data_IF_224914879259
#
_entry.id   IF_224914879259
#
_cell.length_a   1.000
_cell.length_b   1.000
_cell.length_c   1.000
_cell.angle_alpha   90.00
_cell.angle_beta   90.00
_cell.angle_gamma   90.00
#
_symmetry.space_group_name_H-M   'P 1'
#
loop_
_entity.id
_entity.type
_entity.pdbx_description
1 polymer ?
#
# COMPACT_ATOMS: atom_id res chain seq x y z
N UNK A 1 -6.50 -27.58 7.73
CA UNK A 1 -6.66 -28.62 7.14
C UNK A 1 -6.51 -28.36 5.68
N UNK A 2 -5.04 -28.36 5.06
CA UNK A 2 -4.64 -27.82 3.50
C UNK A 2 -5.48 -28.49 2.57
N UNK A 3 -6.51 -27.91 2.02
CA UNK A 3 -7.30 -27.98 0.40
C UNK A 3 -6.28 -28.86 -0.63
N UNK A 4 -5.49 -30.13 -0.87
CA UNK A 4 -4.70 -30.23 -1.32
C UNK A 4 -4.08 -30.04 -2.97
N UNK A 5 -4.95 -28.76 -3.22
CA UNK A 5 -5.09 -28.57 -4.86
C UNK A 5 -4.65 -26.78 -5.33
N UNK A 6 -4.50 -26.11 -3.91
CA UNK A 6 -4.53 -24.85 -4.25
C UNK A 6 -2.90 -24.50 -3.74
N UNK A 7 -2.42 -24.17 -5.33
CA UNK A 7 -1.36 -23.53 -5.19
C UNK A 7 -1.09 -22.07 -4.67
N UNK A 8 -1.14 -22.11 -3.71
CA UNK A 8 -0.97 -20.70 -2.63
C UNK A 8 0.51 -20.64 -1.88
N UNK A 9 0.86 -19.59 -1.76
CA UNK A 9 2.06 -19.55 -1.32
C UNK A 9 2.28 -20.03 0.65
N UNK A 10 2.92 -20.18 0.85
CA UNK A 10 3.17 -20.34 2.89
C UNK A 10 3.29 -19.35 3.28
N UNK A 11 3.62 -18.23 2.82
CA UNK A 11 4.25 -17.06 3.87
C UNK A 11 3.77 -16.01 2.44
N UNK A 12 3.14 -14.83 3.41
CA UNK A 12 2.71 -13.21 2.26
C UNK A 12 3.53 -12.15 3.75
N UNK A 13 3.80 -11.25 2.35
CA UNK A 13 4.24 -10.02 3.08
C UNK A 13 3.22 -8.68 3.12
N UNK A 14 2.92 -8.11 4.08
CA UNK A 14 1.66 -7.26 4.27
C UNK A 14 2.41 -6.05 4.75
N UNK A 15 2.31 -4.76 3.61
CA UNK A 15 2.08 -3.24 3.74
C UNK A 15 0.89 -2.51 4.99
N UNK A 16 1.25 -2.11 5.87
CA UNK A 16 0.41 -1.26 6.33
C UNK A 16 0.41 -0.08 6.11
N UNK A 17 -0.50 0.08 5.20
CA UNK A 17 -0.79 2.26 4.90
C UNK A 17 -2.24 2.80 5.48
N UNK A 18 -2.92 2.43 6.13
CA UNK A 18 -3.44 3.44 6.97
C UNK A 18 -2.84 4.30 7.41
N UNK A 19 -1.52 4.79 7.90
CA UNK A 19 -1.26 6.12 8.62
C UNK A 19 -0.97 6.67 7.35
N UNK A 20 -0.61 6.57 6.58
CA UNK A 20 -0.62 7.67 4.92
C UNK A 20 -2.06 7.59 4.58
N UNK A 21 -2.18 6.24 3.83
CA UNK A 21 -3.72 5.98 3.23
C UNK A 21 -4.81 6.37 3.92
N UNK A 22 -5.25 5.71 4.54
CA UNK A 22 -6.26 6.32 5.54
C UNK A 22 -6.43 7.71 6.16
N UNK A 23 -5.23 7.57 6.78
CA UNK A 23 -5.38 9.50 7.44
C UNK A 23 -5.67 10.34 6.89
N UNK A 24 -4.90 10.29 5.30
CA UNK A 24 -5.19 11.51 4.53
C UNK A 24 -6.41 11.39 4.10
N UNK A 25 -7.51 10.70 3.87
CA UNK A 25 -9.01 11.03 4.01
C UNK A 25 -10.06 10.82 5.07
N UNK A 26 -9.54 11.24 6.34
CA UNK A 26 -9.84 11.91 7.18
C UNK A 26 -10.77 13.24 7.53
N UNK A 27 -11.62 13.32 7.72
CA UNK A 27 -12.16 14.73 7.22
C UNK A 27 -11.90 15.98 8.51
N UNK A 28 -11.14 14.86 9.56
CA UNK A 28 -10.09 16.13 10.54
C UNK A 28 -8.71 15.46 10.53
N UNK A 29 -8.07 16.75 10.74
CA UNK A 29 -6.84 16.06 10.83
C UNK A 29 -6.31 15.33 12.35
N UNK A 30 -5.70 14.27 12.21
CA UNK A 30 -5.75 13.55 13.12
C UNK A 30 -3.72 14.09 14.21
N UNK A 31 -4.32 14.77 15.41
CA UNK A 31 -3.13 15.46 15.82
C UNK A 31 -1.81 14.32 15.56
N UNK A 32 -0.76 15.29 16.03
CA UNK A 32 0.50 13.97 15.47
C UNK A 32 1.12 13.18 16.53
N UNK A 33 0.58 13.85 17.92
CA UNK A 33 1.05 12.45 18.92
C UNK A 33 0.13 11.99 18.83
N UNK A 34 -0.83 11.73 18.26
CA UNK A 34 -1.72 10.30 17.49
C UNK A 34 -1.39 9.33 16.83
N UNK A 35 -1.04 10.17 15.65
CA UNK A 35 -0.42 9.68 14.64
C UNK A 35 1.04 8.62 15.44
N UNK A 36 2.10 9.55 15.87
CA UNK A 36 3.06 8.69 16.40
C UNK A 36 2.53 7.72 17.34
N UNK A 37 1.86 7.95 18.41
CA UNK A 37 1.17 6.54 19.28
C UNK A 37 0.84 5.12 18.26
N UNK A 38 -0.06 5.83 17.35
CA UNK A 38 -0.48 4.42 16.23
C UNK A 38 0.44 4.18 15.36
N UNK A 39 1.32 4.68 14.94
CA UNK A 39 2.37 3.85 14.37
C UNK A 39 3.69 3.48 14.92
N UNK A 40 3.71 3.91 15.88
CA UNK A 40 4.42 3.53 17.02
C UNK A 40 3.89 1.56 17.96
N UNK A 41 2.71 1.77 17.99
CA UNK A 41 1.94 0.14 18.02
C UNK A 41 1.84 -0.41 16.66
N UNK A 42 1.37 0.01 15.78
CA UNK A 42 1.71 -1.08 14.56
C UNK A 42 2.95 -1.38 14.36
N UNK A 43 3.69 -1.06 14.53
CA UNK A 43 5.25 -1.28 14.40
C UNK A 43 5.31 -2.43 15.43
N UNK A 44 4.74 -3.09 16.80
CA UNK A 44 4.77 -4.01 17.33
C UNK A 44 3.94 -4.91 17.30
N UNK A 45 3.07 -4.85 16.34
CA UNK A 45 2.37 -6.11 16.07
C UNK A 45 2.85 -7.18 15.18
N UNK A 46 4.29 -7.00 14.85
CA UNK A 46 4.97 -8.24 13.82
C UNK A 46 4.82 -7.64 12.22
N UNK A 47 4.13 -6.29 11.72
CA UNK A 47 4.22 -5.41 10.75
C UNK A 47 5.74 -5.84 9.84
N UNK A 48 5.82 -5.61 9.23
CA UNK A 48 7.71 -5.59 8.58
C UNK A 48 7.51 -4.31 7.97
N UNK A 49 6.39 -3.50 7.25
CA UNK A 49 6.71 -2.49 6.37
C UNK A 49 5.04 -1.56 6.84
N UNK A 50 5.57 -0.39 6.90
CA UNK A 50 4.30 0.86 7.46
C UNK A 50 4.76 2.11 6.54
N UNK A 51 3.16 2.10 5.95
CA UNK A 51 3.55 4.26 4.86
C UNK A 51 3.23 4.75 5.95
N UNK A 52 4.18 5.72 6.50
CA UNK A 52 3.22 6.25 7.36
C UNK A 52 3.05 7.80 7.35
N UNK A 53 3.65 8.45 6.27
CA UNK A 53 3.53 9.63 5.77
C UNK A 53 3.74 10.12 4.31
N UNK A 54 3.37 11.70 4.01
CA UNK A 54 3.94 11.54 2.63
C UNK A 54 4.34 13.11 2.50
N UNK A 55 4.99 13.28 1.39
CA UNK A 55 5.96 14.38 1.19
C UNK A 55 4.98 15.34 -0.55
N UNK A 56 3.90 15.33 0.04
CA UNK A 56 2.60 15.86 -0.55
C UNK A 56 2.50 17.25 -0.27
N UNK A 57 2.61 18.42 -1.10
CA UNK A 57 2.47 19.92 -0.17
C UNK A 57 0.96 19.55 0.51
N UNK A 58 1.43 20.45 1.93
CA UNK A 58 0.96 20.72 3.06
C UNK A 58 -1.27 21.08 2.35
N UNK A 59 -0.74 21.98 1.66
CA UNK A 59 -1.93 23.19 1.26
C UNK A 59 -2.98 21.71 0.40
N UNK A 60 -2.71 20.91 -0.04
CA UNK A 60 -3.17 19.67 -0.84
C UNK A 60 -3.69 18.22 0.07
N UNK A 61 -2.87 18.20 1.38
CA UNK A 61 -3.39 17.09 1.88
C UNK A 61 -2.84 17.70 3.47
N UNK A 62 -3.79 18.78 3.96
CA UNK A 62 -3.40 19.28 5.35
C UNK A 62 -3.05 17.54 5.95
N UNK A 63 -3.93 16.76 6.01
CA UNK A 63 -3.83 16.02 7.14
C UNK A 63 -2.38 15.24 7.53
N UNK A 64 -1.45 15.43 6.50
CA UNK A 64 -0.21 14.93 6.42
C UNK A 64 1.16 16.07 6.28
N UNK A 65 0.34 17.23 6.97
CA UNK A 65 1.16 18.53 6.67
C UNK A 65 2.42 18.02 7.30
N UNK A 66 2.15 17.25 8.53
CA UNK A 66 3.07 16.97 10.39
C UNK A 66 3.97 15.86 9.41
N UNK A 67 4.42 15.90 8.35
CA UNK A 67 5.41 14.70 7.90
C UNK A 67 6.84 14.40 8.71
N UNK A 68 7.18 15.74 8.87
CA UNK A 68 8.36 15.77 9.35
C UNK A 68 8.38 15.53 10.82
N UNK A 69 7.66 16.34 11.62
CA UNK A 69 7.56 15.96 12.78
C UNK A 69 7.24 14.47 13.54
N UNK A 70 6.04 13.98 12.49
CA UNK A 70 5.99 12.22 12.71
C UNK A 70 6.96 11.30 12.78
N UNK A 71 7.75 11.96 11.54
CA UNK A 71 9.35 11.26 11.33
C UNK A 71 10.46 11.16 12.33
N UNK A 72 10.12 12.60 12.95
CA UNK A 72 11.17 12.90 14.19
C UNK A 72 10.57 12.23 15.47
N UNK A 73 9.45 11.84 15.41
CA UNK A 73 9.14 11.58 16.64
C UNK A 73 8.71 9.90 16.93
N UNK A 74 8.45 9.07 15.53
CA UNK A 74 8.33 8.08 16.09
C UNK A 74 9.18 6.72 16.40
N UNK A 75 8.79 6.26 17.16
CA UNK A 75 10.22 5.11 17.83
C UNK A 75 10.03 3.51 17.29
N UNK A 76 10.26 3.84 15.82
CA UNK A 76 9.57 1.87 15.51
C UNK A 76 11.18 1.23 15.66
N UNK A 77 11.19 -0.03 15.41
CA UNK A 77 12.44 -1.38 15.90
C UNK A 77 12.62 -1.33 14.59
N UNK A 78 14.26 -1.43 14.18
CA UNK A 78 14.85 -1.41 13.19
C UNK A 78 14.42 -2.37 12.04
N UNK A 79 13.87 -3.64 12.40
CA UNK A 79 13.34 -4.67 11.38
C UNK A 79 12.03 -4.52 10.49
N UNK A 80 11.70 -3.09 11.12
CA UNK A 80 10.36 -2.57 10.01
C UNK A 80 10.73 -1.63 9.44
N UNK A 81 10.67 -1.71 8.16
CA UNK A 81 10.91 -0.37 7.04
C UNK A 81 9.72 0.05 7.03
N UNK A 82 10.26 1.76 6.98
CA UNK A 82 9.76 2.69 7.04
C UNK A 82 9.22 3.53 5.54
N UNK A 83 8.18 3.30 4.66
CA UNK A 83 7.76 4.28 3.51
C UNK A 83 7.30 5.42 3.72
N UNK A 84 7.97 6.26 2.88
CA UNK A 84 6.60 7.59 2.71
C UNK A 84 6.26 7.83 1.06
N UNK A 85 5.72 8.40 0.94
CA UNK A 85 4.84 8.85 -0.25
C UNK A 85 5.60 10.06 -0.83
N UNK A 86 6.01 9.99 -2.09
CA UNK A 86 6.98 11.14 -2.88
C UNK A 86 6.00 11.30 -4.25
N UNK A 87 5.11 12.89 -4.05
CA UNK A 87 4.96 13.08 -5.18
C UNK A 87 5.41 13.19 -6.96
N UNK A 88 6.55 13.95 -6.40
CA UNK A 88 7.59 14.28 -7.52
C UNK A 88 8.77 14.52 -6.59
N UNK A 89 9.83 15.07 -8.17
CA UNK A 89 11.15 15.71 -7.56
C UNK A 89 11.67 16.30 -6.54
N UNK A 90 10.27 17.15 -6.24
CA UNK A 90 10.51 18.32 -5.36
C UNK A 90 10.12 17.67 -3.94
N UNK A 91 8.81 16.74 -4.11
CA UNK A 91 8.96 15.69 -3.03
C UNK A 91 9.84 14.90 -2.35
N UNK A 92 10.72 14.55 -3.20
CA UNK A 92 12.27 13.89 -2.88
C UNK A 92 13.05 14.46 -2.66
N UNK A 93 13.09 16.14 -2.45
CA UNK A 93 14.22 16.72 -2.28
C UNK A 93 13.91 17.12 -0.68
N UNK A 94 12.89 17.42 -0.18
CA UNK A 94 12.39 17.64 0.80
C UNK A 94 12.52 16.56 1.96
N UNK A 95 12.20 15.25 1.58
CA UNK A 95 12.18 13.97 2.30
C UNK A 95 13.55 13.92 2.15
N UNK A 96 14.44 14.12 1.44
CA UNK A 96 16.08 14.19 1.44
C UNK A 96 16.67 14.46 2.36
N UNK A 97 16.17 15.92 2.42
CA UNK A 97 16.90 16.72 3.74
C UNK A 97 16.52 16.47 4.59
N UNK A 98 15.08 16.26 4.40
CA UNK A 98 14.55 15.57 6.30
C UNK A 98 15.07 14.40 6.59
N UNK A 99 15.69 13.28 5.73
CA UNK A 99 16.83 11.97 6.00
C UNK A 99 18.19 12.60 6.67
N UNK A 100 18.27 13.49 5.58
CA UNK A 100 20.05 13.68 6.29
C UNK A 100 19.89 14.89 7.15
N UNK A 101 18.83 15.42 7.81
CA UNK A 101 18.83 16.46 9.01
C UNK A 101 18.64 15.74 10.07
N UNK A 102 17.97 15.01 10.39
CA UNK A 102 17.27 13.89 11.38
C UNK A 102 18.94 13.36 11.80
N UNK A 103 19.30 13.81 13.47
CA UNK A 103 20.50 12.82 13.95
C UNK A 103 19.83 11.84 14.67
N UNK A 104 19.81 10.62 13.84
CA UNK A 104 19.57 9.23 14.70
C UNK A 104 20.08 8.09 14.48
N UNK A 105 19.87 6.92 14.96
CA UNK A 105 20.62 6.05 15.31
C UNK A 105 20.42 5.43 13.38
N UNK A 106 19.02 5.48 13.17
CA UNK A 106 18.57 4.94 11.70
C UNK A 106 18.38 5.93 10.60
N UNK A 107 18.36 5.89 9.70
CA UNK A 107 17.22 6.82 8.91
C UNK A 107 15.94 7.01 9.66
N UNK A 108 15.30 8.05 8.33
CA UNK A 108 14.07 8.42 8.68
C UNK A 108 13.27 7.46 8.13
N UNK A 109 13.69 7.26 6.87
CA UNK A 109 12.59 6.24 6.51
C UNK A 109 13.63 5.36 5.25
N UNK A 110 12.89 4.20 4.84
CA UNK A 110 14.36 3.43 3.97
C UNK A 110 13.58 3.10 2.91
N UNK A 111 11.90 3.23 2.32
CA UNK A 111 11.19 3.03 0.88
C UNK A 111 10.68 4.63 0.92
N UNK A 112 10.70 4.66 -0.53
CA UNK A 112 9.68 5.44 -1.11
C UNK A 112 8.54 4.91 -1.69
N UNK A 113 7.50 5.03 -2.05
CA UNK A 113 6.23 5.37 -2.78
C UNK A 113 6.11 6.39 -3.81
N UNK A 114 5.82 5.77 -4.91
CA UNK A 114 5.70 6.76 -5.88
C UNK A 114 4.62 6.56 -6.62
N UNK A 115 3.24 7.11 -6.93
CA UNK A 115 2.12 6.65 -8.17
C UNK A 115 1.51 7.39 -9.21
N UNK A 116 0.73 6.93 -9.99
CA UNK A 116 0.24 7.31 -11.03
C UNK A 116 -0.36 6.44 -11.23
N UNK A 117 -1.81 7.02 -12.32
CA UNK A 117 -3.02 6.15 -12.86
C UNK A 117 -2.54 5.31 -14.44
N UNK A 118 -3.13 4.41 -14.55
CA UNK A 118 -2.96 3.80 -15.54
C UNK A 118 -4.18 4.58 -16.66
N UNK A 119 -5.33 5.35 -15.91
CA UNK A 119 -6.39 5.85 -17.12
C UNK A 119 -5.81 7.40 -17.19
N UNK A 120 -5.77 7.90 -18.12
CA UNK A 120 -5.71 9.19 -18.50
C UNK A 120 -6.33 10.23 -17.77
N UNK A 121 -7.57 9.97 -17.64
CA UNK A 121 -8.68 10.91 -17.05
C UNK A 121 -8.19 10.76 -15.46
N UNK A 122 -8.42 9.69 -15.15
CA UNK A 122 -8.09 9.58 -13.27
C UNK A 122 -6.26 10.55 -13.12
N UNK A 123 -6.03 10.32 -13.76
CA UNK A 123 -4.21 10.69 -13.60
C UNK A 123 -4.65 12.56 -13.61
N UNK A 124 -5.27 12.83 -14.52
CA UNK A 124 -5.21 14.33 -14.61
C UNK A 124 -6.25 15.13 -13.74
N UNK A 125 -7.30 14.28 -13.32
CA UNK A 125 -7.82 14.55 -12.16
C UNK A 125 -7.36 14.55 -10.42
N UNK A 126 -6.14 13.30 -10.33
CA UNK A 126 -5.48 13.06 -9.31
C UNK A 126 -4.43 13.95 -9.14
N UNK A 127 -3.52 14.23 -9.76
CA UNK A 127 -2.50 14.86 -10.02
C UNK A 127 -1.93 15.88 -11.23
N UNK A 128 -3.10 16.49 -11.86
CA UNK A 128 -3.16 17.14 -12.65
C UNK A 128 -2.04 17.47 -13.90
N UNK A 129 -1.56 16.15 -14.27
CA UNK A 129 -1.08 15.54 -15.63
C UNK A 129 -1.54 14.75 -16.22
N UNK A 130 -0.96 14.57 -17.39
CA UNK A 130 -1.20 13.13 -18.57
C UNK A 130 -0.36 12.02 -17.79
N UNK A 131 -0.73 10.78 -18.23
CA UNK A 131 0.37 9.58 -17.62
C UNK A 131 1.72 9.61 -18.32
N UNK A 132 1.65 10.19 -19.59
CA UNK A 132 3.01 10.28 -19.70
C UNK A 132 3.78 11.64 -19.32
N UNK A 133 3.27 12.73 -18.90
CA UNK A 133 3.85 13.84 -17.72
C UNK A 133 3.96 13.06 -16.52
N UNK A 134 3.22 12.35 -16.39
CA UNK A 134 3.60 11.72 -14.76
C UNK A 134 5.41 10.75 -15.15
N UNK A 135 5.22 9.33 -16.15
CA UNK A 135 6.16 8.45 -16.18
C UNK A 135 7.55 9.39 -16.48
N UNK A 136 6.88 10.38 -17.07
CA UNK A 136 8.61 10.97 -17.50
C UNK A 136 9.22 11.95 -16.05
N UNK A 137 8.28 12.49 -14.77
CA UNK A 137 8.28 13.04 -13.91
C UNK A 137 8.84 11.61 -12.63
N UNK A 138 8.31 10.53 -13.10
CA UNK A 138 8.87 9.10 -11.96
C UNK A 138 10.49 8.54 -12.73
N UNK A 139 10.42 8.48 -13.90
CA UNK A 139 11.71 8.07 -14.54
C UNK A 139 13.12 9.12 -13.76
N UNK A 140 12.44 10.59 -13.52
CA UNK A 140 13.76 11.08 -12.84
C UNK A 140 14.20 11.04 -11.27
N UNK A 141 12.67 10.55 -10.79
CA UNK A 141 12.42 10.75 -9.28
C UNK A 141 13.28 9.55 -8.80
N UNK A 142 13.03 8.13 -9.31
CA UNK A 142 13.45 6.54 -8.59
C UNK A 142 14.93 6.68 -8.98
N UNK A 143 15.47 6.56 -10.50
CA UNK A 143 17.08 6.83 -10.21
C UNK A 143 17.71 7.34 -9.14
N UNK A 144 17.23 8.39 -9.35
CA UNK A 144 17.47 9.53 -7.87
C UNK A 144 17.55 8.88 -6.60
N UNK A 145 16.11 8.40 -5.87
CA UNK A 145 15.96 8.02 -5.18
C UNK A 145 16.79 6.45 -4.36
N UNK A 146 17.02 5.92 -5.66
CA UNK A 146 17.97 4.77 -5.74
C UNK A 146 19.65 4.78 -5.35
N UNK A 147 20.10 6.09 -5.98
CA UNK A 147 21.15 6.76 -5.76
C UNK A 147 21.72 6.78 -4.27
N UNK A 148 20.61 7.16 -3.37
CA UNK A 148 20.28 7.84 -2.42
C UNK A 148 19.64 6.12 -1.52
N UNK A 149 19.85 5.40 -2.13
CA UNK A 149 20.20 4.12 -1.33
C UNK A 149 18.56 3.43 -1.03
N UNK A 150 17.45 4.35 -1.37
CA UNK A 150 16.21 3.67 -0.77
C UNK A 150 15.71 2.79 -1.76
N UNK A 151 15.14 2.18 -1.14
CA UNK A 151 14.30 1.16 -2.29
C UNK A 151 13.03 2.00 -2.86
N UNK A 152 12.31 1.84 -3.60
CA UNK A 152 11.39 2.17 -4.65
C UNK A 152 10.27 1.48 -5.12
N UNK A 153 9.34 1.47 -4.95
CA UNK A 153 8.16 1.02 -5.10
C UNK A 153 7.25 1.91 -6.29
N UNK A 154 6.28 1.82 -7.29
CA UNK A 154 5.70 2.17 -7.78
C UNK A 154 4.38 1.87 -8.02
N UNK A 155 3.33 2.72 -7.55
CA UNK A 155 1.93 2.59 -7.38
C UNK A 155 1.11 2.77 -8.76
N UNK A 156 1.03 2.08 -9.69
CA UNK A 156 -0.18 2.03 -10.89
C UNK A 156 -1.82 2.14 -10.28
N UNK A 157 -2.58 3.17 -9.65
CA UNK A 157 -4.10 3.38 -9.79
C UNK A 157 -4.61 3.24 -10.95
N UNK A 158 -5.66 2.32 -10.50
CA UNK A 158 -6.88 2.33 -11.49
C UNK A 158 -6.50 1.04 -12.23
N UNK A 159 -5.78 -0.10 -11.83
CA UNK A 159 -4.91 -0.78 -12.55
C UNK A 159 -6.46 -1.93 -12.85
N UNK A 160 -7.43 -1.90 -12.45
CA UNK A 160 -8.40 -2.88 -13.03
C UNK A 160 -10.03 -2.45 -13.07
N UNK A 161 -9.31 -0.84 -13.44
CA UNK A 161 -11.17 -0.17 -13.71
C UNK A 161 -10.74 0.95 -13.35
N UNK A 162 -11.81 1.93 -14.08
CA UNK A 162 -11.63 3.76 -13.85
C UNK A 162 -12.98 4.20 -13.53
N UNK A 163 -13.30 4.93 -13.09
CA UNK A 163 -14.76 5.16 -12.15
C UNK A 163 -15.44 6.43 -14.02
N UNK A 164 -13.97 7.13 -14.25
CA UNK A 164 -14.21 8.17 -15.23
C UNK A 164 -14.17 6.94 -17.34
N UNK A 165 -13.22 6.37 -16.89
CA UNK A 165 -13.07 5.76 -18.56
C UNK A 165 -13.56 4.10 -18.69
N UNK A 166 -14.12 3.46 -17.34
CA UNK A 166 -14.64 2.13 -17.48
C UNK A 166 -13.50 1.00 -17.47
N UNK A 167 -12.96 0.39 -18.56
CA UNK A 167 -12.81 -0.38 -18.44
C UNK A 167 -10.54 0.10 -18.80
N UNK A 168 -10.25 -0.21 -18.04
CA UNK A 168 -8.82 0.04 -18.18
C UNK A 168 -8.13 -1.62 -18.68
N UNK A 169 -7.51 -1.47 -20.19
CA UNK A 169 -7.05 -2.68 -20.68
C UNK A 169 -5.30 -2.77 -19.83
N UNK A 170 -5.56 -4.28 -19.67
CA UNK A 170 -4.34 -5.15 -19.17
C UNK A 170 -2.95 -4.16 -19.27
N UNK A 171 -2.92 -4.32 -21.08
CA UNK A 171 -1.69 -4.11 -21.54
C UNK A 171 -1.14 -2.45 -21.53
N UNK A 172 -2.00 -1.75 -21.51
CA UNK A 172 -1.61 -0.21 -21.29
C UNK A 172 -1.15 -0.55 -19.75
N UNK A 173 -1.72 -1.20 -18.42
CA UNK A 173 -1.21 -1.10 -17.14
C UNK A 173 0.17 -1.74 -17.00
N UNK A 174 0.69 -3.00 -18.23
CA UNK A 174 1.52 -3.61 -18.39
C UNK A 174 2.85 -3.00 -18.47
N UNK A 175 2.55 -1.80 -19.81
CA UNK A 175 3.30 -0.71 -20.26
C UNK A 175 3.70 0.20 -19.59
N UNK A 176 2.90 1.07 -18.68
CA UNK A 176 3.04 1.73 -17.53
C UNK A 176 4.07 1.15 -16.31
N UNK A 177 3.45 -0.33 -15.88
CA UNK A 177 4.53 -1.11 -14.95
C UNK A 177 5.89 -1.30 -15.74
N UNK A 178 5.94 -1.26 -17.06
CA UNK A 178 7.62 -1.92 -17.59
C UNK A 178 8.42 -0.53 -17.78
N UNK A 179 7.90 0.52 -17.56
CA UNK A 179 8.64 1.93 -17.97
C UNK A 179 8.78 2.13 -16.82
N UNK A 180 7.82 1.64 -15.52
CA UNK A 180 8.14 2.09 -14.35
C UNK A 180 9.90 1.24 -13.63
N UNK A 181 9.62 -0.21 -14.35
CA UNK A 181 10.32 -1.37 -13.81
C UNK A 181 11.85 -0.82 -14.54
N UNK A 182 12.43 -0.04 -15.89
CA UNK A 182 13.27 0.18 -15.98
C UNK A 182 13.50 1.86 -15.95
N UNK A 183 12.80 2.40 -14.98
CA UNK A 183 13.24 3.58 -14.47
C UNK A 183 13.79 3.20 -12.77
N UNK A 184 14.10 1.97 -12.43
CA UNK A 184 14.53 1.02 -11.42
C UNK A 184 13.47 1.09 -10.13
N UNK A 185 12.19 1.27 -10.26
CA UNK A 185 11.27 0.53 -9.53
C UNK A 185 11.64 -0.85 -9.21
N UNK A 186 11.76 -1.25 -7.79
CA UNK A 186 11.73 -2.63 -7.52
C UNK A 186 10.75 -3.35 -6.83
N UNK A 187 9.72 -2.49 -6.95
CA UNK A 187 8.20 -3.14 -6.30
C UNK A 187 7.38 -2.18 -7.20
N UNK A 188 6.58 -2.96 -8.50
CA UNK A 188 5.53 -2.22 -9.08
C UNK A 188 4.04 -2.85 -7.89
N UNK A 189 3.55 -1.90 -7.47
CA UNK A 189 1.64 -2.23 -6.68
C UNK A 189 0.75 -1.84 -7.80
N UNK A 190 0.15 -2.66 -8.06
CA UNK A 190 -0.96 -2.60 -8.33
C UNK A 190 -2.50 -2.49 -7.81
N UNK A 191 -2.89 -0.90 -8.15
CA UNK A 191 -4.23 -0.66 -7.42
C UNK A 191 -5.70 -1.25 -7.96
N UNK A 192 -6.47 -1.60 -7.12
CA UNK A 192 -8.22 -1.33 -7.83
C UNK A 192 -8.24 -0.36 -6.62
N UNK A 193 -8.23 1.16 -6.77
CA UNK A 193 -8.26 2.32 -6.22
C UNK A 193 -9.90 2.53 -6.30
N UNK A 194 -10.81 2.26 -6.95
CA UNK A 194 -12.00 2.27 -6.55
C UNK A 194 -12.89 1.10 -7.13
N UNK A 195 -12.40 -0.11 -6.51
CA UNK A 195 -13.19 -1.31 -6.35
C UNK A 195 -14.09 -1.65 -7.20
N UNK A 196 -13.08 -1.92 -8.13
CA UNK A 196 -14.29 -2.39 -9.83
C UNK A 196 -13.70 -3.54 -9.98
N UNK A 197 -12.33 -4.16 -9.46
CA UNK A 197 -11.75 -5.47 -9.73
C UNK A 197 -12.67 -6.84 -9.31
N UNK A 198 -12.66 -7.99 -10.34
CA UNK A 198 -13.26 -9.21 -9.30
C UNK A 198 -12.14 -10.33 -9.50
N UNK A 199 -12.43 -11.23 -9.17
CA UNK A 199 -11.37 -12.64 -8.63
C UNK A 199 -11.06 -12.95 -9.80
N UNK A 200 -11.30 -13.18 -11.20
CA UNK A 200 -11.40 -13.75 -12.23
C UNK A 200 -10.60 -12.51 -13.36
N UNK A 201 -10.68 -11.40 -13.01
CA UNK A 201 -9.98 -10.27 -13.79
C UNK A 201 -8.33 -10.08 -13.03
N UNK A 202 -8.46 -10.39 -11.72
CA UNK A 202 -7.07 -9.99 -10.90
C UNK A 202 -6.04 -11.47 -11.27
N UNK A 203 -7.17 -12.57 -11.15
CA UNK A 203 -5.95 -14.14 -11.61
C UNK A 203 -5.54 -13.52 -12.94
N UNK A 204 -6.22 -13.38 -13.75
CA UNK A 204 -5.71 -13.25 -15.49
C UNK A 204 -4.72 -12.26 -15.36
N UNK A 205 -4.92 -11.46 -14.57
CA UNK A 205 -3.98 -9.98 -15.06
C UNK A 205 -2.62 -10.21 -14.06
N UNK A 206 -2.69 -10.86 -12.93
CA UNK A 206 -0.99 -10.98 -12.78
C UNK A 206 -0.68 -12.45 -13.11
N UNK A 207 -1.31 -13.10 -13.65
CA UNK A 207 -0.58 -14.72 -14.42
C UNK A 207 0.16 -14.03 -15.66
N UNK A 208 -0.18 -12.69 -16.42
CA UNK A 208 0.03 -12.05 -17.32
C UNK A 208 1.24 -10.58 -16.59
N UNK A 209 1.05 -10.44 -15.69
CA UNK A 209 1.94 -9.40 -14.63
C UNK A 209 3.15 -9.81 -14.79
N UNK A 210 3.55 -11.78 -14.17
CA UNK A 210 4.32 -12.49 -14.15
C UNK A 210 4.94 -12.92 -15.40
N UNK A 211 4.69 -13.17 -16.01
CA UNK A 211 5.04 -13.37 -17.48
C UNK A 211 5.77 -12.37 -18.37
N UNK A 212 5.05 -11.22 -18.06
CA UNK A 212 5.92 -10.05 -18.67
C UNK A 212 6.77 -9.15 -17.99
N UNK A 213 6.77 -8.91 -16.98
CA UNK A 213 7.73 -8.32 -15.95
C UNK A 213 8.93 -8.93 -15.74
N UNK A 214 9.06 -10.10 -15.84
CA UNK A 214 10.37 -11.21 -15.62
C UNK A 214 10.66 -11.25 -14.01
N UNK A 215 9.32 -11.05 -13.22
CA UNK A 215 9.16 -11.49 -11.86
C UNK A 215 9.61 -12.53 -11.36
N UNK A 216 10.48 -12.60 -10.55
CA UNK A 216 11.03 -13.82 -9.92
C UNK A 216 10.33 -14.85 -8.77
N UNK A 217 9.76 -16.26 -9.50
CA UNK A 217 9.44 -17.16 -8.61
C UNK A 217 9.85 -16.66 -7.56
N UNK A 218 8.95 -17.55 -6.42
CA UNK A 218 9.26 -17.33 -5.05
C UNK A 218 10.25 -18.02 -4.51
N UNK A 219 11.53 -17.12 -4.28
CA UNK A 219 12.77 -17.57 -3.97
C UNK A 219 13.87 -16.74 -4.59
N UNK A 220 13.66 -16.24 -6.05
CA UNK A 220 14.73 -15.36 -6.50
C UNK A 220 15.48 -14.50 -6.01
N UNK A 221 16.54 -14.07 -5.43
CA UNK A 221 17.06 -13.15 -5.58
C UNK A 221 18.62 -12.71 -6.38
N UNK A 222 17.93 -11.89 -7.24
CA UNK A 222 18.67 -11.16 -7.91
C UNK A 222 18.45 -9.23 -8.25
N UNK A 223 19.60 -9.09 -8.50
CA UNK A 223 19.42 -7.20 -8.55
C UNK A 223 18.65 -6.82 -9.69
N UNK A 224 18.17 -7.34 -10.44
CA UNK A 224 17.48 -7.02 -11.76
C UNK A 224 15.49 -7.82 -11.90
N UNK A 225 15.06 -8.10 -10.53
CA UNK A 225 14.13 -8.27 -10.15
C UNK A 225 13.09 -7.57 -9.61
N UNK A 226 11.95 -7.51 -10.26
CA UNK A 226 11.01 -6.46 -9.60
C UNK A 226 9.64 -7.61 -8.55
N UNK A 227 8.74 -6.65 -7.44
CA UNK A 227 8.63 -7.42 -6.70
C UNK A 227 6.91 -6.89 -7.01
N UNK A 228 6.01 -7.67 -7.40
CA UNK A 228 4.64 -7.23 -7.74
C UNK A 228 3.60 -7.24 -6.36
N UNK A 229 2.92 -6.31 -6.08
CA UNK A 229 2.35 -6.08 -4.65
C UNK A 229 1.11 -5.74 -5.36
N UNK A 230 -0.32 -6.04 -4.52
CA UNK A 230 -1.92 -5.99 -4.79
C UNK A 230 -1.92 -4.87 -3.39
N UNK A 231 -2.89 -3.77 -3.71
CA UNK A 231 -3.71 -3.29 -3.46
C UNK A 231 -5.16 -3.13 -3.46
N UNK A 232 -6.06 -3.70 -2.86
CA UNK A 232 -7.23 -3.59 -3.29
C UNK A 232 -8.22 -2.64 -2.12
N UNK A 233 -9.29 -2.35 -2.60
CA UNK A 233 -10.39 -1.81 -2.04
C UNK A 233 -11.69 -2.69 -1.77
N UNK A 234 -12.69 -2.01 -0.85
CA UNK A 234 -13.37 -3.09 -0.55
C UNK A 234 -14.91 -2.35 -0.45
N UNK A 235 -14.78 -1.43 -1.50
CA UNK A 235 -15.77 -0.89 -2.04
C UNK A 235 -17.21 -1.33 -1.86
N UNK A 236 -16.49 -2.67 -2.95
CA UNK A 236 -17.73 -3.36 -3.06
C UNK A 236 -17.71 -4.94 -2.74
N UNK A 237 -17.27 -5.10 -1.80
CA UNK A 237 -17.13 -6.41 -0.67
C UNK A 237 -16.60 -7.71 -1.66
N UNK A 238 -15.54 -7.07 -2.73
CA UNK A 238 -14.43 -7.95 -3.39
C UNK A 238 -13.19 -8.25 -2.80
N UNK A 239 -12.76 -7.55 -1.99
CA UNK A 239 -11.20 -7.19 -1.89
C UNK A 239 -10.65 -8.10 -0.94
N UNK A 240 -11.03 -8.96 -0.60
CA UNK A 240 -10.84 -10.25 0.19
C UNK A 240 -10.77 -11.69 -1.12
N UNK A 241 -11.93 -11.58 -1.56
CA UNK A 241 -12.03 -12.22 -2.44
C UNK A 241 -10.63 -12.24 -4.07
N UNK A 242 -10.03 -10.82 -4.31
CA UNK A 242 -9.11 -10.22 -5.17
C UNK A 242 -8.14 -10.78 -4.38
N UNK A 243 -8.02 -10.30 -3.04
CA UNK A 243 -6.88 -11.23 -2.46
C UNK A 243 -6.84 -12.88 -2.70
N UNK A 244 -7.42 -13.71 -2.06
CA UNK A 244 -7.34 -14.64 -2.57
C UNK A 244 -7.40 -15.13 -4.03
N UNK A 245 -7.73 -14.52 -5.32
CA UNK A 245 -7.28 -14.61 -6.79
C UNK A 245 -5.81 -13.80 -6.98
N UNK A 246 -5.61 -13.02 -6.31
CA UNK A 246 -3.90 -12.72 -6.56
C UNK A 246 -3.01 -13.46 -5.92
N UNK A 247 -3.53 -14.36 -4.56
CA UNK A 247 -2.80 -15.26 -4.20
C UNK A 247 -2.37 -16.61 -4.74
N UNK A 248 -3.38 -17.11 -5.70
CA UNK A 248 -3.31 -18.04 -6.47
C UNK A 248 -2.72 -17.97 -8.03
N UNK A 249 -2.48 -16.63 -8.27
CA UNK A 249 -1.59 -16.18 -9.59
C UNK A 249 -0.13 -15.99 -8.76
N UNK A 250 -0.35 -16.35 -8.06
CA UNK A 250 1.54 -16.19 -7.15
C UNK A 250 1.91 -15.38 -6.47
N UNK A 251 1.25 -14.05 -6.36
CA UNK A 251 1.39 -12.76 -5.52
C UNK A 251 1.37 -13.28 -3.98
N UNK A 252 2.75 -12.29 -3.42
CA UNK A 252 3.30 -12.72 -2.22
C UNK A 252 3.26 -11.38 -1.07
N UNK A 253 3.04 -10.65 -1.95
CA UNK A 253 2.78 -8.61 -1.25
C UNK A 253 1.69 -8.03 -1.43
N UNK A 254 1.04 -7.63 -0.38
CA UNK A 254 -0.21 -6.69 -0.18
C UNK A 254 0.05 -5.49 0.11
N UNK A 255 -1.28 -4.82 0.30
CA UNK A 255 -1.38 -3.68 1.02
C UNK A 255 -2.50 -3.74 1.63
N UNK A 256 -3.04 -3.03 2.92
CA UNK A 256 -3.96 -2.94 3.59
C UNK A 256 -3.77 -1.66 4.40
N UNK A 257 -4.96 -1.52 5.04
CA UNK A 257 -5.39 -1.05 6.16
C UNK A 257 -6.09 -0.85 7.48
N UNK A 258 -5.35 -0.92 8.60
CA UNK A 258 -6.00 -0.81 10.40
C UNK A 258 -7.71 -0.31 9.66
N UNK A 259 -8.23 -0.98 10.26
CA UNK A 259 -10.17 -0.66 10.35
C UNK A 259 -10.33 -0.63 9.19
N UNK A 260 -10.37 -0.66 7.92
CA UNK A 260 -10.66 -0.16 6.35
C UNK A 260 -10.43 1.12 6.38
N UNK A 261 -9.73 1.55 6.87
CA UNK A 261 -9.33 3.09 6.95
C UNK A 261 -8.70 3.39 5.09
N UNK A 262 -9.16 4.95 4.95
CA UNK A 262 -8.78 5.17 3.52
C UNK A 262 -10.22 5.00 2.35
N UNK A 263 -9.63 5.81 1.17
CA UNK A 263 -10.90 5.92 0.50
C UNK A 263 -10.64 6.62 -0.69
N UNK A 264 -11.97 6.35 -1.40
CA UNK A 264 -11.68 7.05 -2.77
C UNK A 264 -12.97 8.09 -2.83
N UNK A 265 -12.90 9.23 -2.84
CA UNK A 265 -13.92 10.19 -3.14
C UNK A 265 -15.00 9.86 -4.28
N UNK A 266 -14.63 9.37 -5.16
CA UNK A 266 -15.26 8.55 -6.40
C UNK A 266 -15.04 6.97 -6.34
N UNK A 267 -16.59 6.33 -6.08
CA UNK A 267 -17.70 6.99 -6.56
C UNK A 267 -18.41 7.25 -4.61
N UNK A 268 -19.08 7.83 -5.15
CA UNK A 268 -19.84 8.28 -3.81
C UNK A 268 -20.09 6.84 -2.51
N UNK A 269 -20.09 7.04 -1.40
CA UNK A 269 -20.06 5.65 -1.10
C UNK A 269 -18.74 4.51 -0.82
N UNK A 270 -17.82 4.93 -1.61
CA UNK A 270 -16.67 4.21 -1.64
C UNK A 270 -15.98 4.27 -0.10
N UNK A 271 -15.96 2.56 0.57
CA UNK A 271 -15.11 1.80 1.35
C UNK A 271 -13.80 2.56 1.32
N UNK A 272 -13.02 2.29 2.66
CA UNK A 272 -11.59 2.13 1.80
C UNK A 272 -11.00 0.84 1.65
N UNK A 273 -9.43 0.83 1.60
CA UNK A 273 -8.64 -0.13 1.47
C UNK A 273 -9.05 -1.56 2.25
N UNK A 274 -8.81 -2.95 2.29
CA UNK A 274 -9.12 -4.03 2.40
C UNK A 274 -8.72 -3.60 4.18
N UNK A 275 -9.55 -4.26 5.12
CA UNK A 275 -8.75 -3.99 6.24
C UNK A 275 -7.74 -4.82 6.63
N UNK A 276 -6.62 -4.90 7.29
CA UNK A 276 -5.55 -5.42 7.77
C UNK A 276 -5.77 -6.38 8.75
N UNK A 277 -6.52 -6.14 9.65
CA UNK A 277 -7.05 -7.56 9.97
C UNK A 277 -8.26 -8.19 9.86
N UNK A 278 -9.00 -8.10 9.26
CA UNK A 278 -9.76 -8.87 8.21
C UNK A 278 -8.74 -9.83 7.27
N UNK A 279 -8.06 -9.16 6.11
CA UNK A 279 -6.80 -10.02 6.01
C UNK A 279 -6.34 -11.04 6.49
N UNK A 280 -5.13 -10.60 8.04
CA UNK A 280 -4.94 -11.27 8.40
C UNK A 280 -5.15 -12.51 9.19
N UNK A 281 -6.48 -12.42 9.41
CA UNK A 281 -7.34 -12.66 9.92
C UNK A 281 -7.88 -14.37 8.80
N UNK A 282 -8.31 -13.67 7.69
CA UNK A 282 -8.44 -14.70 6.94
C UNK A 282 -6.97 -16.12 6.30
N UNK A 283 -5.73 -14.80 5.91
CA UNK A 283 -4.33 -15.82 5.96
C UNK A 283 -4.18 -16.77 7.00
N UNK A 284 -4.55 -16.45 8.19
CA UNK A 284 -3.98 -17.04 9.22
C UNK A 284 -4.97 -18.71 9.32
N UNK A 285 -6.10 -18.65 8.92
CA UNK A 285 -7.19 -19.25 8.83
C UNK A 285 -7.17 -20.39 7.71
N UNK A 286 -6.27 -19.83 6.78
CA UNK A 286 -5.77 -20.63 5.33
C UNK A 286 -4.50 -21.19 5.73
N UNK A 287 -3.73 -20.88 6.87
CA UNK A 287 -2.53 -21.33 7.20
C UNK A 287 -1.50 -20.88 6.51
N UNK A 288 -1.34 -19.70 5.91
CA UNK A 288 -0.42 -18.75 4.98
C UNK A 288 0.02 -17.86 6.44
N UNK A 289 1.73 -17.71 6.74
CA UNK A 289 2.09 -17.13 7.55
C UNK A 289 2.41 -15.08 6.87
N UNK A 290 1.83 -14.52 7.90
CA UNK A 290 2.21 -13.29 8.15
C UNK A 290 3.05 -12.34 8.88
N UNK A 291 3.73 -13.24 10.00
CA UNK A 291 4.42 -12.74 11.40
C UNK A 291 3.52 -11.61 12.00
N UNK A 292 2.32 -11.35 11.60
CA UNK A 292 1.49 -10.29 12.23
C UNK A 292 0.93 -11.26 13.77
N UNK A 293 1.08 -10.48 14.49
CA UNK A 293 0.14 -11.30 15.47
C UNK A 293 -1.18 -10.05 15.97
N UNK A 294 -2.11 -11.27 15.52
CA UNK A 294 -3.94 -10.20 14.86
C UNK A 294 -4.33 -9.79 16.64
N UNK A 295 -4.01 -10.30 17.38
CA UNK A 295 -4.51 -9.48 18.72
C UNK A 295 -3.70 -8.40 19.05
N UNK A 296 -2.89 -8.34 18.84
CA UNK A 296 -2.14 -6.93 19.40
C UNK A 296 -2.40 -5.66 17.87
N UNK A 297 -2.79 -6.29 16.87
CA UNK A 297 -3.27 -5.87 15.60
C UNK A 297 -4.55 -5.32 16.05
N UNK A 298 -5.41 -6.09 16.53
CA UNK A 298 -7.06 -5.51 17.33
C UNK A 298 -6.93 -4.91 17.95
N UNK A 299 -6.00 -4.69 18.91
CA UNK A 299 -5.64 -3.85 19.93
C UNK A 299 -5.35 -2.33 19.07
N UNK A 300 -4.81 -2.54 18.30
CA UNK A 300 -4.21 -0.55 17.59
C UNK A 300 -5.44 -0.55 16.50
N UNK A 301 -6.04 -1.58 16.14
CA UNK A 301 -7.54 -0.96 15.49
C UNK A 301 -8.65 -0.28 16.48
N UNK A 302 -8.69 -0.96 17.45
CA UNK A 302 -10.20 -0.47 18.62
C UNK A 302 -9.30 0.80 19.25
N UNK A 303 -8.06 0.63 19.40
CA UNK A 303 -7.59 2.48 19.62
C UNK A 303 -7.68 3.49 18.78
N UNK A 304 -7.32 3.16 17.43
CA UNK A 304 -8.01 4.14 16.15
C UNK A 304 -9.36 4.52 16.06
N UNK A 305 -9.76 3.32 16.37
CA UNK A 305 -11.72 3.81 16.12
C UNK A 305 -12.03 5.02 17.73
N UNK A 306 -11.09 4.67 18.77
CA UNK A 306 -11.35 5.49 19.43
C UNK A 306 -10.49 6.89 19.03
N UNK A 307 -9.50 6.98 18.77
CA UNK A 307 -9.02 8.35 18.61
C UNK A 307 -9.82 9.21 17.64
N UNK A 308 -10.19 8.33 16.53
CA UNK A 308 -11.48 8.63 15.24
C UNK A 308 -12.72 8.91 15.94
N UNK A 309 -13.25 8.31 17.08
CA UNK A 309 -14.51 8.91 18.20
C UNK A 309 -15.59 7.92 16.82
N UNK A 310 -15.00 7.34 15.53
CA UNK A 310 -16.24 6.60 15.31
C UNK A 310 -15.90 4.92 14.75
N UNK A 311 -16.91 3.86 14.53
CA UNK A 311 -16.95 3.25 14.46
C UNK A 311 -15.97 2.70 12.95
N UNK A 312 -15.01 1.41 12.95
CA UNK A 312 -14.41 1.37 11.53
C UNK A 312 -15.23 -0.23 10.98
N UNK A 313 -14.33 0.12 9.64
CA UNK A 313 -15.35 -1.19 8.54
C UNK A 313 -14.61 -2.43 9.10
N UNK A 314 -13.67 -3.05 9.96
CA UNK A 314 -12.96 -4.48 9.80
C UNK A 314 -14.50 -5.26 10.15
N UNK A 315 -14.51 -6.65 9.86
CA UNK A 315 -15.33 -6.97 10.16
C UNK A 315 -14.77 -8.12 11.52
N UNK A 316 -13.57 -8.65 11.25
CA UNK A 316 -12.96 -9.53 12.51
C UNK A 316 -12.72 -8.45 13.54
N UNK A 317 -12.62 -6.93 13.79
CA UNK A 317 -12.23 -5.70 14.79
C UNK A 317 -13.86 -5.94 15.68
N UNK A 318 -14.89 -6.06 14.57
CA UNK A 318 -16.57 -6.14 15.29
C UNK A 318 -16.45 -7.66 16.10
N UNK A 319 -16.19 -8.85 14.91
CA UNK A 319 -16.22 -10.35 15.72
C UNK A 319 -15.41 -11.07 16.50
N UNK A 320 -14.64 -10.46 16.13
CA UNK A 320 -13.52 -10.64 16.68
C UNK A 320 -12.39 -12.13 16.15
N UNK A 321 -11.65 -12.71 16.28
CA UNK A 321 -10.76 -13.83 15.82
C UNK A 321 -11.74 -14.98 16.32
N UNK A 322 -11.67 -16.03 15.04
CA UNK A 322 -12.01 -17.42 15.47
C UNK A 322 -11.11 -18.01 16.47
N UNK A 323 -12.48 -18.94 17.17
CA UNK A 323 -12.11 -19.17 18.25
C UNK A 323 -12.30 -21.16 18.34
N UNK A 324 -11.72 -21.90 17.51
CA UNK A 324 -11.82 -23.30 17.26
C UNK A 324 -12.01 -24.27 18.51
N UNK A 325 -12.84 -23.98 19.62
CA UNK A 325 -12.60 -24.81 20.78
C UNK A 325 -14.09 -25.62 20.76
#
# INVERSE_FOLDING_TARGET
MRVPDMSIPDAVQIREVGPRDGFQNEPEVIPTERKVELIDMLARTGLRRLEVTSFVRPDVIPQLADASEVLAQIDVPEQVALSVLIPNERGLERALELRHGLSRQRPAFDEINVFLSASETHNRHNVNRSVEESLVSLEKVLPHARAQGLRCEAVISTSFGCPYEGHVPPERVLEVATRLRHAGAQEIGFGDTTGMANPVQVRAFFEQAFEQLEVLGAGGSGDDSVQLTAHFHNTRGQGLANVLAALQAGVTSFESSFGELGGCPVPPGATGNIATEDLVSMLHEMGISTDIDLDVLLACARRVQEVLGRPLGSHTLVAGAVDWR
#
